data_IF_685052126344
#
_entry.id   IF_685052126344
#
_cell.length_a   1.000
_cell.length_b   1.000
_cell.length_c   1.000
_cell.angle_alpha   90.00
_cell.angle_beta   90.00
_cell.angle_gamma   90.00
#
_symmetry.space_group_name_H-M   'P 1'
#
loop_
_entity.id
_entity.type
_entity.pdbx_description
1 polymer ?
#
# COMPACT_ATOMS: atom_id res chain seq x y z
N UNK A 1 30.69 6.26 -0.52
CA UNK A 1 30.48 4.98 -0.44
C UNK A 1 29.76 4.03 -1.92
N UNK A 2 30.94 3.72 -2.63
CA UNK A 2 30.66 3.19 -4.02
C UNK A 2 29.84 1.58 -3.50
N UNK A 3 28.85 2.24 -3.97
CA UNK A 3 27.33 0.50 -3.40
C UNK A 3 28.00 -0.27 -4.30
N UNK A 4 28.36 -1.38 -4.25
CA UNK A 4 28.64 -3.08 -4.87
C UNK A 4 27.18 -2.53 -6.35
N UNK A 5 27.73 -3.17 -6.92
CA UNK A 5 26.42 -3.15 -8.57
C UNK A 5 25.38 -4.63 -8.06
N UNK A 6 24.52 -4.66 -7.62
CA UNK A 6 23.35 -5.40 -7.52
C UNK A 6 24.03 -6.44 -8.75
N UNK A 7 23.24 -7.63 -8.61
CA UNK A 7 23.58 -8.37 -10.18
C UNK A 7 22.21 -8.11 -10.42
N UNK A 8 23.29 -7.53 -12.11
CA UNK A 8 22.31 -7.66 -13.19
C UNK A 8 21.52 -8.67 -13.46
N UNK A 9 20.33 -8.56 -13.07
CA UNK A 9 19.05 -9.89 -13.65
C UNK A 9 19.50 -10.36 -14.69
N UNK A 10 19.75 -11.48 -15.19
CA UNK A 10 20.25 -11.92 -17.00
C UNK A 10 18.91 -11.58 -17.44
N UNK A 11 19.51 -11.06 -18.67
CA UNK A 11 18.15 -10.99 -19.77
C UNK A 11 17.04 -10.20 -20.00
N UNK A 12 16.19 -9.23 -19.68
CA UNK A 12 15.07 -8.83 -19.53
C UNK A 12 13.80 -9.84 -20.57
N UNK A 13 14.36 -9.99 -21.94
CA UNK A 13 13.22 -10.95 -22.56
C UNK A 13 12.53 -12.37 -21.19
N UNK A 14 14.13 -13.03 -21.18
CA UNK A 14 13.94 -14.16 -20.71
C UNK A 14 12.41 -14.10 -19.24
N UNK A 15 12.94 -12.82 -18.63
CA UNK A 15 11.80 -12.49 -17.50
C UNK A 15 10.48 -12.62 -17.91
N UNK A 16 10.35 -11.66 -19.61
CA UNK A 16 8.65 -11.50 -19.90
C UNK A 16 8.45 -12.75 -20.55
N UNK A 17 9.48 -14.06 -20.91
CA UNK A 17 8.77 -15.13 -21.25
C UNK A 17 8.40 -15.96 -20.01
N UNK A 18 9.42 -16.14 -18.59
CA UNK A 18 8.67 -17.05 -17.81
C UNK A 18 7.09 -16.14 -16.53
N UNK A 19 7.41 -14.58 -16.77
CA UNK A 19 5.87 -14.20 -16.23
C UNK A 19 4.59 -14.96 -17.53
N UNK A 20 4.85 -14.34 -18.61
CA UNK A 20 4.18 -14.89 -19.78
C UNK A 20 3.42 -16.32 -19.27
N UNK A 21 4.54 -17.63 -19.25
CA UNK A 21 4.55 -18.73 -19.13
C UNK A 21 3.49 -18.79 -18.02
N UNK A 22 3.76 -18.39 -16.92
CA UNK A 22 3.38 -18.54 -15.13
C UNK A 22 1.68 -17.89 -15.84
N UNK A 23 1.99 -16.81 -16.71
CA UNK A 23 0.14 -15.96 -16.66
C UNK A 23 -0.80 -16.58 -17.13
N UNK A 24 -0.13 -17.32 -18.41
CA UNK A 24 -1.27 -18.69 -19.46
C UNK A 24 -1.24 -19.72 -18.76
N UNK A 25 -0.07 -20.42 -17.84
CA UNK A 25 -0.44 -21.45 -16.90
C UNK A 25 -1.21 -20.99 -15.93
N UNK A 26 -1.55 -20.07 -14.83
CA UNK A 26 -2.52 -19.38 -14.05
C UNK A 26 -4.18 -19.59 -14.75
N UNK A 27 -3.93 -18.61 -15.90
CA UNK A 27 -5.36 -18.74 -16.62
C UNK A 27 -5.70 -19.67 -17.34
N UNK A 28 -5.06 -21.12 -17.68
CA UNK A 28 -5.19 -22.39 -17.54
C UNK A 28 -6.44 -23.03 -16.68
N UNK A 29 -5.08 -22.86 -15.17
CA UNK A 29 -5.43 -23.07 -13.89
C UNK A 29 -7.01 -22.99 -13.78
N UNK A 30 -7.17 -21.40 -13.76
CA UNK A 30 -8.52 -20.88 -13.65
C UNK A 30 -9.72 -21.46 -14.07
N UNK A 31 -9.36 -21.65 -16.17
CA UNK A 31 -10.41 -22.32 -16.31
C UNK A 31 -11.03 -23.81 -16.21
N UNK A 32 -9.91 -24.34 -15.11
CA UNK A 32 -10.87 -25.80 -14.79
C UNK A 32 -11.47 -25.35 -13.19
N UNK A 33 -11.06 -24.34 -12.74
CA UNK A 33 -12.11 -24.10 -11.25
C UNK A 33 -12.69 -23.00 -11.82
N UNK A 34 -13.15 -22.24 -12.61
CA UNK A 34 -14.02 -21.57 -12.77
C UNK A 34 -15.23 -21.52 -13.88
N UNK A 35 -16.03 -22.32 -13.58
CA UNK A 35 -17.25 -22.83 -14.39
C UNK A 35 -17.85 -21.40 -15.40
N UNK A 36 -17.32 -19.95 -14.83
CA UNK A 36 -17.72 -18.92 -15.90
C UNK A 36 -16.37 -18.62 -16.90
N UNK A 37 -15.59 -19.40 -16.87
CA UNK A 37 -14.20 -18.85 -17.63
C UNK A 37 -13.36 -20.46 -19.06
N UNK A 38 -14.21 -19.87 -20.12
CA UNK A 38 -13.54 -20.83 -21.28
C UNK A 38 -12.70 -20.36 -21.87
N UNK A 39 -11.95 -21.85 -21.91
CA UNK A 39 -10.40 -21.75 -22.77
C UNK A 39 -10.66 -22.91 -24.13
N UNK A 40 -10.36 -22.26 -25.39
CA UNK A 40 -10.50 -23.41 -26.54
C UNK A 40 -8.97 -24.19 -26.22
N UNK A 41 -8.63 -24.80 -25.43
CA UNK A 41 -7.20 -25.26 -24.73
C UNK A 41 -6.20 -24.36 -24.44
N UNK A 42 -4.98 -25.01 -24.69
CA UNK A 42 -4.13 -23.74 -23.81
C UNK A 42 -3.16 -23.03 -24.25
N UNK A 43 -3.52 -23.07 -25.92
CA UNK A 43 -3.05 -22.42 -26.50
C UNK A 43 -4.13 -21.01 -26.77
N UNK A 44 -5.17 -21.46 -26.11
CA UNK A 44 -6.00 -19.37 -26.10
C UNK A 44 -5.81 -19.43 -24.45
N UNK A 45 -5.12 -20.06 -23.80
CA UNK A 45 -4.56 -19.44 -22.26
C UNK A 45 -3.52 -18.47 -22.78
N UNK A 46 -2.62 -18.51 -23.86
CA UNK A 46 -0.94 -18.11 -23.89
C UNK A 46 -1.77 -17.14 -24.51
N UNK A 47 -2.82 -16.63 -25.36
CA UNK A 47 -3.05 -15.72 -26.22
C UNK A 47 -4.02 -14.76 -25.32
N UNK A 48 -4.67 -15.37 -24.33
CA UNK A 48 -5.66 -14.49 -23.58
C UNK A 48 -4.28 -13.88 -22.16
N UNK A 49 -3.33 -14.42 -21.77
CA UNK A 49 -2.02 -13.79 -20.76
C UNK A 49 -1.77 -12.57 -21.68
N UNK A 50 -1.42 -12.90 -23.14
CA UNK A 50 -0.72 -11.85 -24.18
C UNK A 50 -1.96 -10.24 -24.29
N UNK A 51 -2.78 -11.09 -23.98
CA UNK A 51 -4.14 -9.96 -24.43
C UNK A 51 -4.64 -9.15 -23.26
N UNK A 52 -4.24 -9.91 -21.76
CA UNK A 52 -4.86 -9.21 -20.69
C UNK A 52 -3.35 -8.11 -20.12
N UNK A 53 -2.20 -8.83 -20.53
CA UNK A 53 -0.81 -8.04 -20.45
C UNK A 53 -0.76 -6.59 -21.43
N UNK A 54 -1.40 -7.08 -22.39
CA UNK A 54 -1.57 -5.62 -23.98
C UNK A 54 -2.37 -4.55 -22.77
N UNK A 55 -3.84 -5.15 -22.71
CA UNK A 55 -4.73 -4.14 -22.27
C UNK A 55 -4.09 -3.68 -20.99
N UNK A 56 -3.83 -4.39 -19.69
CA UNK A 56 -2.99 -3.72 -18.87
C UNK A 56 -2.21 -2.81 -18.86
N UNK A 57 -1.26 -3.08 -20.17
CA UNK A 57 0.19 -2.05 -20.28
C UNK A 57 -0.83 -0.91 -21.11
N UNK A 58 -1.65 -0.80 -21.59
CA UNK A 58 -2.41 0.14 -22.49
C UNK A 58 -3.29 1.08 -21.63
N UNK A 59 -4.44 0.51 -20.99
CA UNK A 59 -5.51 0.79 -20.18
C UNK A 59 -5.04 1.06 -18.79
N UNK A 60 -4.96 0.06 -18.13
CA UNK A 60 -4.71 0.46 -16.84
C UNK A 60 -3.40 2.07 -16.42
N UNK A 61 -2.82 2.81 -17.34
CA UNK A 61 -1.57 3.96 -16.71
C UNK A 61 -3.16 5.15 -17.17
N UNK A 62 -4.00 5.15 -17.81
CA UNK A 62 -5.11 6.14 -18.20
C UNK A 62 -6.03 5.39 -17.03
N UNK A 63 -6.17 4.55 -16.86
CA UNK A 63 -7.35 4.12 -15.75
C UNK A 63 -7.54 4.47 -14.36
N UNK A 64 -5.91 4.19 -14.27
CA UNK A 64 -5.56 4.08 -12.44
C UNK A 64 -5.24 5.55 -12.16
N UNK A 65 -4.80 6.68 -13.33
CA UNK A 65 -5.52 7.79 -12.92
C UNK A 65 -7.04 8.23 -12.32
N UNK A 66 -7.63 7.62 -13.34
CA UNK A 66 -9.01 8.08 -13.66
C UNK A 66 -9.75 7.82 -12.22
N UNK A 67 -9.59 6.17 -12.05
CA UNK A 67 -10.01 5.51 -10.68
C UNK A 67 -9.14 5.78 -9.30
N UNK A 68 -8.54 6.63 -9.06
CA UNK A 68 -7.39 6.64 -8.48
C UNK A 68 -8.19 7.40 -6.61
N UNK A 69 -9.18 8.57 -6.91
CA UNK A 69 -9.90 9.16 -6.34
C UNK A 69 -11.26 7.77 -5.74
N UNK A 70 -11.69 7.35 -6.20
CA UNK A 70 -12.98 6.35 -6.20
C UNK A 70 -11.62 4.84 -5.08
N UNK A 71 -10.72 4.55 -5.76
CA UNK A 71 -9.74 3.58 -5.02
C UNK A 71 -9.32 4.05 -4.14
N UNK A 72 -9.31 5.02 -3.53
CA UNK A 72 -8.40 5.14 -2.57
C UNK A 72 -10.19 5.70 -1.26
N UNK A 73 -11.22 6.21 -1.88
CA UNK A 73 -12.75 6.34 -1.14
C UNK A 73 -13.15 5.08 -0.59
N UNK A 74 -12.77 4.12 -1.42
CA UNK A 74 -13.44 2.33 -1.36
C UNK A 74 -12.54 1.37 -1.07
N UNK A 75 -10.57 1.71 -0.56
CA UNK A 75 -10.04 1.20 -0.02
C UNK A 75 -9.79 -0.06 -0.81
N UNK A 76 -9.83 0.68 -2.12
CA UNK A 76 -9.10 -0.89 -3.32
C UNK A 76 -10.22 -1.45 -4.00
N UNK A 77 -11.60 -1.49 -3.26
CA UNK A 77 -12.12 -2.31 -4.23
C UNK A 77 -12.69 -1.60 -5.55
N UNK A 78 -12.80 -0.43 -5.96
CA UNK A 78 -13.35 0.20 -6.86
C UNK A 78 -11.75 -0.34 -8.51
N UNK A 79 -11.01 -0.59 -7.22
CA UNK A 79 -9.49 -1.05 -8.02
C UNK A 79 -9.45 -2.51 -8.35
N UNK A 80 -10.04 -3.18 -7.27
CA UNK A 80 -10.33 -4.83 -7.94
C UNK A 80 -11.66 -4.90 -9.08
N UNK A 81 -12.21 -3.75 -9.12
CA UNK A 81 -13.66 -4.18 -9.95
C UNK A 81 -13.06 -3.90 -11.40
N UNK A 82 -12.14 -2.74 -11.31
CA UNK A 82 -11.33 -2.19 -12.62
C UNK A 82 -10.79 -3.27 -13.30
N UNK A 83 -9.88 -3.78 -12.48
CA UNK A 83 -9.14 -5.27 -12.70
C UNK A 83 -9.88 -5.98 -13.31
N UNK A 84 -10.92 -6.49 -12.76
CA UNK A 84 -11.56 -7.71 -13.35
C UNK A 84 -12.53 -7.32 -15.02
N UNK A 85 -12.95 -5.76 -15.17
CA UNK A 85 -13.30 -4.79 -15.70
C UNK A 85 -12.58 -5.44 -17.29
N UNK A 86 -11.02 -5.31 -16.79
CA UNK A 86 -10.40 -4.86 -17.82
C UNK A 86 -10.19 -6.77 -18.28
N UNK A 87 -10.18 -7.59 -17.48
CA UNK A 87 -10.04 -8.89 -18.09
C UNK A 87 -11.20 -9.12 -18.69
N UNK A 88 -12.53 -8.19 -18.18
CA UNK A 88 -13.82 -9.12 -18.82
C UNK A 88 -13.85 -8.39 -20.55
N UNK A 89 -13.08 -7.37 -20.43
CA UNK A 89 -12.86 -6.91 -21.88
C UNK A 89 -11.76 -7.17 -22.44
N UNK A 90 -10.98 -8.25 -22.52
CA UNK A 90 -10.02 -8.91 -23.14
C UNK A 90 -10.71 -10.20 -23.33
N UNK A 91 -11.61 -11.22 -22.70
CA UNK A 91 -12.89 -11.28 -23.26
C UNK A 91 -13.21 -11.65 -24.51
N UNK A 92 -14.33 -10.25 -24.35
CA UNK A 92 -14.75 -9.63 -25.70
C UNK A 92 -13.96 -9.25 -26.23
N UNK A 93 -12.88 -9.24 -26.38
CA UNK A 93 -11.77 -8.49 -27.99
C UNK A 93 -11.03 -10.15 -28.15
N UNK A 94 -11.13 -10.93 -27.21
CA UNK A 94 -10.73 -12.08 -28.25
C UNK A 94 -12.00 -13.67 -28.48
N UNK A 95 -11.97 -13.75 -29.64
CA UNK A 95 -12.53 -15.05 -29.75
C UNK A 95 -11.98 -16.14 -29.18
N UNK A 96 -10.77 -16.36 -28.35
CA UNK A 96 -10.25 -17.46 -28.00
C UNK A 96 -10.79 -17.99 -26.41
N UNK A 97 -10.98 -17.06 -26.22
CA UNK A 97 -11.93 -17.19 -24.63
C UNK A 97 -12.72 -16.92 -24.28
N UNK A 98 -14.10 -17.20 -23.17
CA UNK A 98 -14.93 -16.41 -23.24
C UNK A 98 -14.54 -16.05 -21.58
N UNK A 99 -15.57 -14.60 -20.88
CA UNK A 99 -15.37 -14.82 -19.46
C UNK A 99 -17.56 -14.32 -19.03
N UNK A 100 -17.64 -15.02 -18.69
CA UNK A 100 -19.18 -15.32 -17.98
C UNK A 100 -19.64 -13.89 -17.28
N UNK A 101 -18.73 -13.14 -16.62
CA UNK A 101 -19.21 -12.24 -15.92
C UNK A 101 -18.21 -11.37 -15.52
N UNK A 102 -18.20 -10.00 -15.15
CA UNK A 102 -17.36 -9.17 -14.05
C UNK A 102 -16.85 -9.93 -13.11
N UNK A 103 -17.66 -10.71 -12.56
CA UNK A 103 -17.82 -11.03 -11.02
C UNK A 103 -16.46 -11.89 -11.37
N UNK A 104 -17.03 -13.12 -12.63
CA UNK A 104 -15.89 -14.26 -13.36
C UNK A 104 -14.31 -13.42 -12.96
N UNK A 105 -14.22 -12.56 -14.04
CA UNK A 105 -13.59 -11.75 -14.11
C UNK A 105 -12.53 -11.28 -12.86
N UNK A 106 -13.12 -10.96 -11.54
CA UNK A 106 -12.32 -10.74 -10.09
C UNK A 106 -12.05 -11.93 -9.21
N UNK A 107 -12.83 -13.15 -9.79
CA UNK A 107 -12.21 -14.67 -9.58
C UNK A 107 -10.84 -14.46 -10.08
N UNK A 108 -10.98 -14.28 -11.50
CA UNK A 108 -9.60 -14.79 -12.58
C UNK A 108 -8.43 -13.37 -11.73
N UNK A 109 -8.77 -12.57 -11.49
CA UNK A 109 -7.91 -11.45 -11.02
C UNK A 109 -6.97 -11.82 -10.06
N UNK A 110 -7.81 -12.24 -9.20
CA UNK A 110 -7.59 -12.98 -7.57
C UNK A 110 -7.16 -14.15 -7.52
N UNK A 111 -7.03 -15.25 -8.58
CA UNK A 111 -6.50 -16.57 -8.85
C UNK A 111 -5.02 -16.28 -9.66
N UNK A 112 -5.16 -15.22 -10.59
CA UNK A 112 -3.58 -14.72 -10.94
C UNK A 112 -2.80 -14.21 -9.97
N UNK A 113 -3.04 -13.39 -9.37
CA UNK A 113 -2.63 -12.81 -8.45
C UNK A 113 -1.78 -13.87 -6.88
N UNK A 114 -2.06 -14.55 -7.05
CA UNK A 114 -2.46 -15.66 -6.18
C UNK A 114 -1.26 -16.10 -6.56
N UNK A 115 -1.07 -16.75 -7.82
CA UNK A 115 0.00 -17.72 -8.70
C UNK A 115 0.77 -16.84 -8.92
N UNK A 116 0.27 -16.01 -9.09
CA UNK A 116 1.63 -14.81 -8.91
C UNK A 116 2.82 -14.41 -7.76
N UNK A 117 2.19 -14.50 -6.69
CA UNK A 117 2.66 -14.25 -5.49
C UNK A 117 3.18 -15.54 -4.98
N UNK A 118 2.23 -16.33 -5.22
CA UNK A 118 3.63 -17.92 -5.06
C UNK A 118 4.75 -18.17 -5.97
N UNK A 119 4.72 -17.65 -7.14
CA UNK A 119 5.31 -17.96 -8.06
C UNK A 119 6.23 -16.79 -7.90
N UNK A 120 6.59 -15.56 -7.63
CA UNK A 120 7.00 -14.56 -7.15
C UNK A 120 8.42 -14.93 -5.95
N UNK A 121 7.43 -15.50 -4.78
CA UNK A 121 8.12 -16.03 -3.98
C UNK A 121 9.16 -17.40 -3.55
N UNK A 122 8.75 -17.92 -5.07
CA UNK A 122 9.42 -19.23 -5.43
C UNK A 122 10.25 -18.97 -5.94
N UNK A 123 10.14 -18.37 -7.21
CA UNK A 123 11.51 -18.14 -8.12
C UNK A 123 12.47 -16.45 -7.96
N UNK A 124 11.95 -15.82 -6.74
CA UNK A 124 12.64 -14.49 -6.46
C UNK A 124 12.81 -13.54 -7.53
N UNK A 125 11.22 -13.24 -8.34
CA UNK A 125 11.10 -13.11 -9.35
C UNK A 125 10.25 -11.23 -8.67
N UNK A 126 11.33 -10.48 -9.00
CA UNK A 126 11.23 -9.07 -7.64
C UNK A 126 10.48 -8.16 -8.83
N UNK A 127 9.34 -8.61 -9.74
CA UNK A 127 8.39 -8.39 -10.77
C UNK A 127 7.72 -6.32 -10.37
N UNK A 128 7.33 -6.24 -8.72
CA UNK A 128 7.18 -5.07 -8.68
C UNK A 128 7.99 -4.14 -9.00
N UNK A 129 9.34 -4.39 -8.55
CA UNK A 129 10.44 -3.33 -9.01
C UNK A 129 10.70 -3.04 -10.61
N UNK A 130 10.70 -3.53 -11.36
CA UNK A 130 10.69 -3.55 -12.70
C UNK A 130 9.44 -2.46 -13.07
N UNK A 131 8.03 -2.74 -12.70
CA UNK A 131 7.05 -1.60 -13.35
C UNK A 131 6.78 -0.58 -12.46
N UNK A 132 7.49 -0.73 -11.40
CA UNK A 132 7.32 0.51 -10.12
C UNK A 132 8.81 0.97 -11.10
N UNK A 133 9.91 0.91 -10.98
CA UNK A 133 11.15 1.51 -11.18
C UNK A 133 10.71 2.07 -12.71
N UNK A 134 10.28 1.85 -13.60
CA UNK A 134 10.17 2.57 -14.67
C UNK A 134 9.16 3.18 -15.37
N UNK A 135 8.11 2.41 -14.56
CA UNK A 135 6.74 3.57 -14.98
C UNK A 135 6.21 4.28 -13.54
N UNK A 136 6.14 3.96 -12.76
CA UNK A 136 5.90 4.95 -11.88
C UNK A 136 7.00 5.99 -11.08
N UNK A 137 8.40 5.52 -11.42
CA UNK A 137 9.38 6.59 -10.94
C UNK A 137 9.25 7.80 -12.34
N UNK A 138 8.55 7.55 -13.45
CA UNK A 138 9.05 8.71 -14.28
C UNK A 138 7.61 9.13 -14.51
N UNK A 139 6.69 8.81 -14.07
CA UNK A 139 5.15 9.53 -13.99
C UNK A 139 4.96 10.08 -12.65
N UNK A 140 5.50 9.53 -11.91
CA UNK A 140 5.46 10.16 -10.30
C UNK A 140 6.29 11.50 -10.07
N UNK A 141 7.35 11.13 -11.13
CA UNK A 141 8.69 12.66 -11.16
C UNK A 141 7.84 13.55 -11.85
N UNK A 142 7.24 13.36 -13.11
CA UNK A 142 6.67 14.18 -14.06
C UNK A 142 5.01 14.97 -13.08
N UNK A 143 4.22 14.24 -12.12
CA UNK A 143 3.23 14.27 -11.41
C UNK A 143 3.69 14.95 -10.01
N UNK A 144 4.76 14.77 -9.52
CA UNK A 144 4.95 15.38 -8.08
C UNK A 144 5.41 16.74 -7.83
N UNK A 145 5.97 16.85 -9.10
CA UNK A 145 7.16 18.17 -9.12
C UNK A 145 7.73 18.53 -7.77
N UNK A 146 8.51 17.42 -7.45
CA UNK A 146 9.13 17.33 -6.41
C UNK A 146 10.21 18.37 -5.95
N UNK A 147 10.07 19.22 -4.87
CA UNK A 147 10.56 20.77 -4.56
C UNK A 147 11.78 20.08 -4.32
N UNK A 148 13.17 20.59 -4.49
CA UNK A 148 14.57 20.13 -4.24
C UNK A 148 14.92 20.94 -3.44
N UNK A 149 15.45 20.23 -2.23
CA UNK A 149 16.21 21.20 -0.98
C UNK A 149 17.35 20.66 -0.42
N UNK A 150 18.10 21.82 -0.37
CA UNK A 150 19.46 21.38 -0.06
C UNK A 150 20.03 20.79 1.61
N UNK A 151 18.49 20.99 2.09
CA UNK A 151 18.24 21.07 3.68
C UNK A 151 17.74 19.18 3.91
N UNK A 152 18.64 18.73 4.78
CA UNK A 152 18.15 17.31 4.88
C UNK A 152 16.97 17.18 5.47
N UNK A 153 16.18 16.39 4.80
CA UNK A 153 14.55 16.22 4.85
C UNK A 153 14.67 15.04 5.86
N UNK A 154 13.85 14.85 7.44
CA UNK A 154 13.41 13.92 8.10
C UNK A 154 12.03 13.49 7.84
N UNK A 155 12.08 11.52 7.72
CA UNK A 155 11.35 10.87 7.88
C UNK A 155 11.19 10.18 8.79
N UNK A 156 9.61 10.71 9.34
CA UNK A 156 9.58 9.34 10.86
C UNK A 156 8.36 8.69 10.40
N UNK A 157 8.82 7.53 10.75
CA UNK A 157 8.07 6.38 10.79
C UNK A 157 7.44 5.68 11.90
N UNK A 158 6.33 5.57 12.04
CA UNK A 158 5.84 5.28 13.15
C UNK A 158 5.18 3.42 13.02
N UNK A 159 5.56 2.40 14.54
CA UNK A 159 5.21 1.63 13.98
C UNK A 159 4.33 1.33 15.30
N UNK A 160 3.07 0.99 14.92
CA UNK A 160 2.11 0.85 16.04
C UNK A 160 2.47 -0.38 16.94
N UNK A 161 2.23 -0.08 18.45
CA UNK A 161 2.97 -1.22 19.66
C UNK A 161 3.85 -2.22 19.06
N UNK A 162 5.15 -1.64 18.35
CA UNK A 162 6.46 -1.83 18.31
C UNK A 162 7.36 -1.71 19.89
N UNK A 163 7.10 -2.54 20.78
CA UNK A 163 8.10 -2.39 21.67
C UNK A 163 9.51 -2.64 21.41
N UNK A 164 10.91 -2.75 22.13
CA UNK A 164 12.10 -2.32 21.49
C UNK A 164 12.29 -3.78 21.92
N UNK A 165 11.81 -4.74 23.08
CA UNK A 165 12.25 -6.12 23.56
C UNK A 165 11.78 -7.16 21.73
N UNK A 166 10.85 -6.69 21.41
CA UNK A 166 10.62 -7.61 19.95
C UNK A 166 10.74 -6.96 18.66
N UNK A 167 11.40 -5.88 18.59
CA UNK A 167 12.48 -5.84 17.77
C UNK A 167 13.61 -6.06 17.48
N UNK A 168 13.73 -6.13 18.91
CA UNK A 168 15.28 -7.52 18.91
C UNK A 168 15.49 -8.65 19.11
N UNK A 169 14.67 -9.09 19.46
CA UNK A 169 14.31 -10.51 18.69
C UNK A 169 13.75 -11.15 16.92
N UNK A 170 12.97 -10.12 16.96
CA UNK A 170 12.85 -9.78 15.11
C UNK A 170 14.11 -9.86 14.08
N UNK A 171 15.14 -9.20 14.96
CA UNK A 171 16.93 -8.73 14.60
C UNK A 171 17.24 -9.81 14.59
N UNK A 172 17.80 -10.47 15.67
CA UNK A 172 18.36 -11.99 16.21
C UNK A 172 17.59 -13.04 15.48
N UNK A 173 16.15 -13.27 14.84
CA UNK A 173 15.80 -14.48 14.34
C UNK A 173 15.68 -13.83 12.82
N UNK A 174 16.41 -12.53 12.26
CA UNK A 174 16.50 -12.38 11.02
C UNK A 174 15.61 -11.43 9.75
N UNK A 175 14.17 -11.54 10.62
CA UNK A 175 13.26 -10.45 9.94
C UNK A 175 13.07 -9.22 9.77
N UNK A 176 14.11 -8.31 10.86
CA UNK A 176 14.66 -6.99 10.35
C UNK A 176 16.29 -7.37 9.89
N UNK A 177 16.57 -7.36 8.80
CA UNK A 177 18.26 -7.33 8.94
C UNK A 177 18.95 -6.39 8.18
N UNK A 178 17.82 -5.24 7.94
CA UNK A 178 18.17 -4.18 7.13
C UNK A 178 18.25 -3.42 8.47
N UNK A 179 17.40 -3.28 9.19
CA UNK A 179 17.44 -2.21 11.04
C UNK A 179 19.03 -3.26 11.61
N UNK A 180 18.88 -4.42 11.45
CA UNK A 180 20.38 -4.90 12.51
C UNK A 180 21.56 -4.50 11.74
N UNK A 181 22.01 -4.66 10.48
CA UNK A 181 22.73 -4.44 9.55
C UNK A 181 23.41 -2.33 10.11
N UNK A 182 22.07 -1.78 10.33
CA UNK A 182 22.19 -0.39 10.77
C UNK A 182 23.00 -0.51 12.06
N UNK A 183 22.80 -0.90 12.77
CA UNK A 183 22.79 -0.78 14.43
C UNK A 183 24.69 -1.81 14.46
N UNK A 184 24.64 -3.18 13.28
CA UNK A 184 25.95 -3.54 13.17
C UNK A 184 27.16 -2.40 12.67
N UNK A 185 26.79 -1.29 11.69
CA UNK A 185 27.42 -0.60 10.84
C UNK A 185 28.23 0.16 12.05
N UNK A 186 27.73 0.32 13.69
CA UNK A 186 27.72 1.83 14.79
C UNK A 186 27.53 3.05 14.33
N UNK A 187 26.95 3.25 12.98
CA UNK A 187 26.55 4.99 12.43
C UNK A 187 24.90 4.99 13.25
N UNK A 188 24.16 3.55 13.90
CA UNK A 188 22.79 3.96 14.06
C UNK A 188 22.44 3.61 15.95
N UNK A 189 21.79 3.91 16.60
CA UNK A 189 21.81 4.02 17.70
C UNK A 189 20.08 3.66 17.98
N UNK A 190 20.11 2.41 18.79
CA UNK A 190 18.27 2.09 19.02
C UNK A 190 18.34 2.80 20.47
N UNK A 191 17.50 3.67 20.58
CA UNK A 191 16.97 3.93 21.92
C UNK A 191 15.45 3.48 21.83
N UNK A 192 15.49 3.24 23.66
CA UNK A 192 14.22 2.90 24.14
C UNK A 192 13.34 4.04 24.38
N UNK A 193 12.04 4.06 24.28
CA UNK A 193 11.18 5.39 24.39
C UNK A 193 10.02 4.72 25.54
N UNK A 194 10.14 5.82 26.79
CA UNK A 194 8.86 5.02 27.37
C UNK A 194 7.83 6.20 27.35
N UNK A 195 6.86 5.39 27.25
CA UNK A 195 5.41 6.33 26.70
C UNK A 195 4.74 6.72 28.02
N UNK A 196 4.44 8.02 28.38
CA UNK A 196 3.53 8.15 29.20
C UNK A 196 1.93 7.53 28.99
N UNK A 197 1.42 7.58 30.30
CA UNK A 197 0.40 7.17 30.49
C UNK A 197 -0.85 8.34 30.23
N UNK A 198 -1.69 8.25 28.90
CA UNK A 198 -2.20 6.58 28.18
C UNK A 198 -0.98 6.94 27.16
N UNK A 199 -0.81 5.57 27.07
CA UNK A 199 0.61 4.85 26.18
C UNK A 199 -0.64 4.22 24.41
N UNK A 200 -1.38 4.97 24.40
CA UNK A 200 -2.37 4.86 23.35
C UNK A 200 -1.62 5.47 21.83
N UNK A 201 -1.85 5.06 20.82
CA UNK A 201 -1.35 5.82 19.54
C UNK A 201 -2.02 7.38 19.41
N UNK A 202 -3.23 7.92 19.50
CA UNK A 202 -4.10 8.99 19.90
C UNK A 202 -2.72 10.26 20.65
N UNK A 203 -2.72 9.66 21.92
CA UNK A 203 -1.94 10.62 23.04
C UNK A 203 -0.28 11.02 22.46
N UNK A 204 0.34 9.11 22.09
CA UNK A 204 1.77 9.52 21.98
C UNK A 204 1.89 10.24 20.39
N UNK A 205 0.71 10.15 19.12
CA UNK A 205 0.84 10.89 18.27
C UNK A 205 0.43 12.58 18.03
N UNK A 206 -0.36 12.53 19.30
CA UNK A 206 -0.30 14.19 19.61
C UNK A 206 0.64 14.46 20.49
N UNK A 207 1.12 14.27 21.09
CA UNK A 207 2.68 14.10 22.15
C UNK A 207 4.07 14.76 21.53
N UNK A 208 3.83 13.67 20.10
CA UNK A 208 4.36 13.61 19.33
C UNK A 208 4.93 14.90 18.05
N UNK A 209 3.82 15.25 17.78
CA UNK A 209 3.44 16.01 16.73
C UNK A 209 3.13 17.18 17.29
N UNK A 210 2.23 17.47 18.40
CA UNK A 210 1.78 19.01 19.06
C UNK A 210 2.49 19.18 20.16
N UNK A 211 3.41 18.55 20.57
CA UNK A 211 4.25 18.40 22.07
C UNK A 211 3.44 18.62 23.14
N UNK A 212 1.66 18.03 22.81
CA UNK A 212 0.88 18.06 24.34
C UNK A 212 -0.09 16.90 23.94
N UNK A 213 0.20 15.76 25.03
CA UNK A 213 -0.93 14.73 24.94
C UNK A 213 -1.84 14.91 26.14
N UNK A 214 -2.38 16.40 27.01
CA UNK A 214 -2.98 16.28 27.76
C UNK A 214 -4.22 15.89 27.81
N UNK A 215 -5.01 15.67 29.14
CA UNK A 215 -6.23 15.03 28.87
C UNK A 215 -6.91 14.10 28.21
N UNK A 216 -6.13 13.10 27.69
CA UNK A 216 -5.96 12.12 27.04
C UNK A 216 -5.93 10.80 27.65
N UNK A 217 -6.91 10.30 28.83
CA UNK A 217 -6.56 8.93 29.80
C UNK A 217 -6.98 8.01 28.98
N UNK A 218 -6.90 7.49 27.87
CA UNK A 218 -7.18 5.99 27.53
C UNK A 218 -7.74 6.41 25.90
N UNK A 219 -8.35 5.01 24.99
CA UNK A 219 -8.50 5.19 24.02
C UNK A 219 -10.34 5.40 24.18
N UNK A 220 -10.54 5.14 25.04
CA UNK A 220 -12.10 5.45 25.23
C UNK A 220 -12.71 6.08 26.55
N UNK A 221 -12.83 7.12 27.09
CA UNK A 221 -13.11 7.54 28.29
C UNK A 221 -14.63 8.66 28.09
N UNK A 222 -14.80 8.74 29.71
CA UNK A 222 -16.19 9.51 29.60
C UNK A 222 -15.88 11.03 29.98
N UNK A 223 -15.98 11.95 29.07
CA UNK A 223 -15.85 13.29 29.31
C UNK A 223 -17.08 14.02 30.15
N UNK A 224 -16.85 14.43 31.24
CA UNK A 224 -17.58 14.73 32.23
C UNK A 224 -18.42 16.16 32.06
N UNK A 225 -17.36 17.01 31.14
CA UNK A 225 -17.85 18.29 31.14
C UNK A 225 -19.08 18.02 29.45
N UNK A 226 -18.78 17.45 29.05
CA UNK A 226 -20.11 17.23 27.77
C UNK A 226 -20.57 16.03 28.10
N UNK A 227 -20.76 15.26 29.06
CA UNK A 227 -21.75 14.24 29.48
C UNK A 227 -21.41 13.22 27.90
N UNK A 228 -20.83 12.67 27.61
CA UNK A 228 -20.50 11.77 26.64
C UNK A 228 -19.53 10.73 26.53
N UNK A 229 -19.26 9.56 26.38
CA UNK A 229 -18.04 8.95 25.67
C UNK A 229 -16.97 9.38 24.55
N UNK A 230 -15.73 9.65 24.75
CA UNK A 230 -15.07 10.06 24.00
C UNK A 230 -14.55 9.14 22.90
N UNK A 231 -14.36 8.22 21.96
CA UNK A 231 -12.93 7.31 21.57
C UNK A 231 -12.64 8.21 20.36
N UNK A 232 -11.06 7.95 20.63
CA UNK A 232 -10.13 7.82 19.50
C UNK A 232 -9.81 7.24 18.63
N UNK A 233 -11.13 6.42 18.31
CA UNK A 233 -11.85 5.49 16.77
C UNK A 233 -12.60 7.13 16.18
N UNK A 234 -12.88 7.74 16.74
CA UNK A 234 -13.97 8.71 16.06
C UNK A 234 -13.11 9.92 15.44
N UNK A 235 -13.83 9.97 13.72
CA UNK A 235 -12.76 11.04 13.56
C UNK A 235 -13.35 12.79 13.74
N UNK A 236 -14.47 13.04 14.22
CA UNK A 236 -15.01 13.88 15.13
C UNK A 236 -14.32 14.37 15.89
N UNK A 237 -14.00 13.40 16.81
CA UNK A 237 -13.41 13.45 18.29
C UNK A 237 -11.79 13.73 18.12
N UNK A 238 -11.55 13.36 17.17
CA UNK A 238 -9.89 13.01 16.51
C UNK A 238 -9.38 14.37 16.27
N UNK A 239 -10.10 14.79 15.21
CA UNK A 239 -10.27 16.58 15.21
C UNK A 239 -10.29 17.50 15.71
N UNK A 240 -11.38 17.36 16.99
CA UNK A 240 -11.73 17.99 17.63
C UNK A 240 -10.31 17.96 18.93
N UNK A 241 -9.56 16.73 18.78
CA UNK A 241 -8.44 17.01 20.09
C UNK A 241 -7.46 17.11 19.41
N UNK A 242 -7.29 17.27 18.31
CA UNK A 242 -5.90 18.18 17.56
C UNK A 242 -6.20 19.41 17.60
N UNK A 243 -7.60 19.87 17.16
CA UNK A 243 -7.76 21.52 17.57
C UNK A 243 -7.51 22.03 18.82
N UNK A 244 -7.67 21.67 19.94
CA UNK A 244 -7.48 21.59 21.41
C UNK A 244 -5.65 21.58 21.64
N UNK A 245 -5.24 21.09 20.84
CA UNK A 245 -3.67 20.44 21.25
C UNK A 245 -2.90 21.54 20.27
N UNK A 246 -3.11 21.63 19.11
CA UNK A 246 -2.45 22.82 18.32
C UNK A 246 -2.48 24.00 18.57
N UNK A 247 -1.11 24.51 18.56
CA UNK A 247 -1.04 25.87 18.67
C UNK A 247 -0.76 26.43 17.47
N UNK A 248 -1.05 25.66 16.00
CA UNK A 248 -0.81 26.18 14.53
C UNK A 248 0.86 26.04 14.22
N UNK A 249 1.98 25.49 15.51
CA UNK A 249 3.20 25.25 14.87
C UNK A 249 3.51 23.71 15.18
N UNK A 250 2.60 23.51 14.68
CA UNK A 250 2.55 21.66 14.75
C UNK A 250 3.91 21.07 13.78
N UNK A 251 4.45 19.91 14.10
CA UNK A 251 6.14 19.49 14.10
C UNK A 251 6.24 19.43 12.70
N UNK A 252 4.87 19.41 11.40
CA UNK A 252 4.69 19.24 10.28
C UNK A 252 4.34 20.42 9.64
N UNK A 253 4.06 21.35 10.39
CA UNK A 253 3.17 22.79 9.39
C UNK A 253 4.49 23.27 8.77
N UNK A 254 5.54 23.50 8.52
CA UNK A 254 6.28 23.83 7.52
C UNK A 254 6.62 22.70 6.08
N UNK A 255 5.63 22.84 5.50
CA UNK A 255 5.74 21.76 4.15
C UNK A 255 6.42 20.18 4.90
N UNK A 256 5.46 19.83 5.82
CA UNK A 256 5.45 18.63 6.27
C UNK A 256 4.09 17.95 5.41
N UNK A 257 4.35 16.39 5.56
CA UNK A 257 3.52 15.41 5.31
C UNK A 257 2.99 14.22 6.01
N UNK A 258 1.62 15.00 6.57
CA UNK A 258 1.29 13.53 7.55
C UNK A 258 0.11 12.09 7.05
N UNK A 259 0.70 11.30 6.94
CA UNK A 259 0.36 9.83 5.79
C UNK A 259 -0.06 8.36 7.38
N UNK A 260 -1.70 8.72 7.15
CA UNK A 260 -2.04 6.82 7.75
C UNK A 260 -2.13 7.14 9.47
N UNK A 261 -1.30 8.98 9.78
CA UNK A 261 -2.06 8.85 11.11
C UNK A 261 -3.08 9.43 11.75
N UNK A 262 -3.79 9.75 13.15
CA UNK A 262 -4.61 10.03 13.67
C UNK A 262 -4.61 11.76 13.25
N UNK A 263 -4.31 11.87 13.41
CA UNK A 263 -3.49 13.92 13.62
C UNK A 263 -3.05 14.26 12.44
N UNK A 264 -3.08 15.52 11.67
CA UNK A 264 -2.42 15.95 10.97
C UNK A 264 -0.37 16.38 11.21
N UNK A 265 -0.65 16.97 12.70
CA UNK A 265 0.49 17.34 13.12
C UNK A 265 0.48 19.03 12.24
N UNK A 266 -0.36 19.50 12.38
CA UNK A 266 -0.59 20.80 10.80
C UNK A 266 -0.23 20.56 9.66
N UNK A 267 0.44 19.92 9.28
CA UNK A 267 0.88 19.31 7.61
C UNK A 267 -0.49 19.96 6.92
N UNK A 268 0.67 20.73 5.79
CA UNK A 268 -0.33 21.29 4.95
C UNK A 268 -0.73 19.80 3.87
N UNK A 269 0.29 18.67 3.67
CA UNK A 269 -0.38 17.81 3.15
C UNK A 269 -0.79 16.66 3.55
N UNK A 270 -1.97 15.83 3.51
CA UNK A 270 -2.41 14.87 4.55
C UNK A 270 -2.51 13.45 3.47
N UNK A 271 -2.82 13.00 4.20
CA UNK A 271 -3.26 11.16 3.59
C UNK A 271 -3.54 10.62 4.44
N UNK A 272 -5.25 10.06 4.32
CA UNK A 272 -5.63 9.66 5.27
C UNK A 272 -5.25 9.71 6.61
N UNK A 273 -5.77 10.99 6.81
CA UNK A 273 -5.42 11.40 8.23
C UNK A 273 -6.67 12.03 8.91
N UNK A 274 -7.05 10.67 10.09
CA UNK A 274 -8.56 10.60 11.02
C UNK A 274 -9.08 12.10 10.90
N UNK A 275 -8.27 13.18 11.78
CA UNK A 275 -8.52 14.27 12.23
C UNK A 275 -9.30 15.43 10.97
N UNK A 276 -8.59 15.45 10.08
CA UNK A 276 -8.87 15.96 8.76
C UNK A 276 -9.57 14.92 7.38
N UNK A 277 -9.81 14.22 7.56
CA UNK A 277 -10.39 13.16 7.63
C UNK A 277 -11.92 14.13 6.32
N UNK A 278 -12.85 14.60 6.61
CA UNK A 278 -13.33 15.48 6.17
C UNK A 278 -13.32 16.64 5.55
N UNK A 279 -11.76 17.44 5.08
CA UNK A 279 -11.24 18.16 4.62
C UNK A 279 -10.86 17.80 3.44
N UNK A 280 -11.24 17.38 2.76
CA UNK A 280 -11.26 16.88 0.82
C UNK A 280 -10.08 17.98 -0.10
N UNK A 281 -9.94 19.49 0.50
CA UNK A 281 -8.87 20.58 0.28
C UNK A 281 -7.83 19.95 0.18
N UNK A 282 -7.22 19.39 1.59
CA UNK A 282 -5.65 19.34 1.82
C UNK A 282 -5.61 17.19 1.64
N UNK A 283 -6.39 16.72 0.30
CA UNK A 283 -6.30 15.29 0.76
C UNK A 283 -5.40 15.21 -1.03
N UNK A 284 -4.34 14.59 -0.45
CA UNK A 284 -3.23 14.91 -1.57
C UNK A 284 -3.50 12.82 -2.26
N UNK A 285 -4.14 13.06 -2.91
CA UNK A 285 -4.71 11.64 -3.67
C UNK A 285 -3.43 10.93 -4.41
N UNK A 286 -2.78 11.63 -4.98
CA UNK A 286 -1.91 11.48 -5.61
C UNK A 286 -0.57 10.59 -5.12
N UNK A 287 -0.40 10.59 -4.13
CA UNK A 287 0.47 9.62 -2.75
C UNK A 287 0.33 8.18 -3.17
N UNK A 288 -0.95 7.77 -3.73
CA UNK A 288 -1.20 6.84 -3.29
C UNK A 288 -1.64 6.31 -5.11
N UNK A 289 -1.11 7.21 -5.79
CA UNK A 289 -0.72 6.69 -7.25
C UNK A 289 0.67 5.75 -7.43
N UNK A 290 1.06 5.46 -6.96
CA UNK A 290 2.47 4.85 -7.04
C UNK A 290 2.24 3.16 -6.31
N UNK A 291 1.32 3.57 -5.59
CA UNK A 291 0.60 2.01 -5.03
C UNK A 291 -0.59 1.54 -5.73
N UNK A 292 -1.39 2.05 -6.28
CA UNK A 292 -2.19 1.71 -7.18
C UNK A 292 -1.77 1.57 -8.82
N UNK A 293 -0.90 2.03 -9.09
CA UNK A 293 0.01 1.93 -10.37
C UNK A 293 -0.01 1.19 -10.79
N UNK A 294 0.17 -0.32 -10.39
CA UNK A 294 0.28 -1.93 -9.95
C UNK A 294 -0.99 -2.56 -10.03
N UNK A 295 -2.01 -2.57 -10.52
CA UNK A 295 -2.74 -3.50 -11.01
C UNK A 295 -3.05 -4.84 -10.22
N UNK A 296 -2.17 -5.53 -9.31
CA UNK A 296 -2.49 -6.37 -8.72
C UNK A 296 -1.80 -5.90 -7.19
N UNK A 297 -1.69 -4.81 -6.84
CA UNK A 297 -1.19 -4.37 -5.53
C UNK A 297 -2.21 -4.89 -4.18
N UNK A 298 -3.45 -4.27 -4.94
CA UNK A 298 -4.82 -4.81 -3.98
C UNK A 298 -4.69 -5.70 -3.90
N UNK A 299 -5.42 -6.30 -5.44
CA UNK A 299 -5.91 -7.60 -4.81
C UNK A 299 -4.82 -8.66 -4.13
N UNK A 300 -3.08 -8.96 -4.55
CA UNK A 300 -2.07 -9.15 -3.57
C UNK A 300 -2.14 -8.41 -1.93
N UNK A 301 -2.48 -7.49 -2.18
CA UNK A 301 -2.11 -6.92 0.01
C UNK A 301 -3.74 -7.62 0.10
N UNK A 302 -5.06 -7.52 -0.55
CA UNK A 302 -6.12 -8.87 0.27
C UNK A 302 -5.75 -9.89 0.29
N UNK A 303 -5.02 -10.53 -0.54
CA UNK A 303 -4.90 -12.05 -0.18
C UNK A 303 -3.20 -12.30 1.03
N UNK A 304 -2.60 -11.56 1.02
CA UNK A 304 -1.58 -11.80 1.98
C UNK A 304 -2.50 -11.71 3.35
N UNK A 305 -3.59 -10.32 3.22
CA UNK A 305 -3.83 -10.13 4.51
C UNK A 305 -5.32 -11.71 4.91
N UNK A 306 -5.32 -12.02 4.23
CA UNK A 306 -6.50 -12.95 4.28
C UNK A 306 -5.17 -14.57 4.98
N UNK A 307 -4.66 -14.28 4.26
CA UNK A 307 -3.20 -15.36 4.39
C UNK A 307 -3.08 -15.21 5.83
N UNK A 308 -2.15 -14.13 6.67
CA UNK A 308 -2.18 -13.74 7.60
C UNK A 308 -3.25 -14.06 8.46
N UNK A 309 -4.71 -13.64 8.39
CA UNK A 309 -5.98 -13.96 9.23
C UNK A 309 -5.82 -15.82 9.61
N UNK A 310 -5.32 -16.22 8.45
CA UNK A 310 -5.63 -17.70 8.43
C UNK A 310 -4.32 -18.55 9.50
N UNK A 311 -3.10 -17.69 9.10
CA UNK A 311 -2.02 -18.19 10.20
C UNK A 311 -2.11 -17.95 11.50
N UNK A 312 -2.90 -16.62 11.75
CA UNK A 312 -3.26 -15.87 13.57
C UNK A 312 -4.03 -17.15 14.11
N UNK A 313 -4.73 -17.85 13.28
CA UNK A 313 -5.97 -18.90 13.94
C UNK A 313 -5.18 -20.13 14.14
#
# INVERSE_FOLDING_TARGET
MKTKPRPKSRKPWVRILLIWAIESLALFLMSLLLDGFQLNGFGAAVIAAALIGLLNALLWPILSYIILPFAVLTLGIAALILNGVIIYLAGELAASFEVASVGTAIWIALGLTAVNTIASSLLTIDDDNSYYRNVVKRRAKKIAKPEETDVPSIIFLEIDGLAKPVLEKAMAAGYAPTMKRWLESGKYELVEWETDMSSQTSASQLGILHGSNKDIPAFRWYDRKRKQIIASSNPDEVARLEKEHSDGNGLLVHHGASRGHLVSGDAPIVSVTASVMKDFSRLHMTDYYAYFANPYNITRTILLMGWDIILEK
#
